data_IF_654590435792
#
_entry.id   IF_654590435792
#
_cell.length_a   1.000
_cell.length_b   1.000
_cell.length_c   1.000
_cell.angle_alpha   90.00
_cell.angle_beta   90.00
_cell.angle_gamma   90.00
#
_symmetry.space_group_name_H-M   'P 1'
#
loop_
_entity.id
_entity.type
_entity.pdbx_description
1 polymer ?
#
# COMPACT_ATOMS: atom_id res chain seq x y z
N UNK A 1 -7.70 6.96 -17.78
CA UNK A 1 -7.47 6.25 -17.41
C UNK A 1 -7.43 5.81 -15.68
N UNK A 2 -8.34 5.48 -14.99
CA UNK A 2 -8.15 5.36 -13.52
C UNK A 2 -7.58 5.30 -13.38
N UNK A 3 -7.57 6.11 -11.70
CA UNK A 3 -6.34 5.93 -10.54
C UNK A 3 -6.72 4.94 -9.45
N UNK A 4 -5.98 4.07 -8.95
CA UNK A 4 -6.53 2.95 -8.16
C UNK A 4 -5.27 3.17 -6.78
N UNK A 5 -5.43 3.24 -5.64
CA UNK A 5 -4.43 2.80 -4.75
C UNK A 5 -4.43 1.46 -4.16
N UNK A 6 -3.54 0.76 -4.36
CA UNK A 6 -3.20 -0.44 -3.51
C UNK A 6 -2.87 -0.82 -1.85
N UNK A 7 -4.07 -0.92 -1.34
CA UNK A 7 -4.00 -1.04 -0.03
C UNK A 7 -3.72 -2.53 0.25
N UNK A 8 -2.62 -3.02 0.77
CA UNK A 8 -2.24 -4.06 1.13
C UNK A 8 -1.31 -4.33 2.07
N UNK A 9 -0.90 -5.52 3.09
CA UNK A 9 -0.04 -5.40 4.38
C UNK A 9 1.81 -5.21 3.92
N UNK A 10 2.10 -4.56 4.64
CA UNK A 10 3.49 -3.89 4.43
C UNK A 10 4.37 -4.94 5.59
N UNK A 11 3.98 -4.35 6.98
CA UNK A 11 4.67 -4.54 8.10
C UNK A 11 4.80 -6.18 8.46
N UNK A 12 6.12 -6.72 8.88
CA UNK A 12 5.80 -7.85 8.68
C UNK A 12 6.77 -8.15 10.04
N UNK A 13 6.71 -9.41 10.70
CA UNK A 13 7.76 -9.87 12.12
C UNK A 13 9.04 -10.42 11.50
N UNK A 14 9.13 -10.90 10.41
CA UNK A 14 10.24 -11.41 9.72
C UNK A 14 10.73 -11.13 8.33
N UNK A 15 11.79 -11.48 8.07
CA UNK A 15 12.09 -11.42 6.58
C UNK A 15 11.25 -12.29 5.15
N UNK A 16 10.50 -13.51 5.98
CA UNK A 16 10.11 -14.08 5.33
C UNK A 16 8.41 -13.76 4.45
N UNK A 17 8.10 -13.24 5.76
CA UNK A 17 6.78 -12.30 6.06
C UNK A 17 6.92 -11.37 4.96
N UNK A 18 7.66 -10.05 4.94
CA UNK A 18 7.88 -8.90 4.32
C UNK A 18 8.23 -9.23 3.12
N UNK A 19 8.76 -10.62 2.22
CA UNK A 19 9.06 -11.07 1.24
C UNK A 19 7.50 -11.41 0.69
N UNK A 20 6.74 -12.04 1.12
CA UNK A 20 5.22 -12.41 0.92
C UNK A 20 4.44 -11.18 0.87
N UNK A 21 4.36 -9.93 1.98
CA UNK A 21 3.83 -8.87 1.60
C UNK A 21 4.07 -7.90 0.39
N UNK A 22 5.47 -7.94 -0.20
CA UNK A 22 6.23 -7.37 -0.65
C UNK A 22 5.77 -8.17 -2.49
N UNK A 23 5.40 -9.41 -2.22
CA UNK A 23 5.21 -9.85 -3.72
C UNK A 23 3.97 -10.13 -3.78
N UNK A 24 2.67 -9.70 -2.37
CA UNK A 24 1.25 -9.95 -2.53
C UNK A 24 0.97 -8.67 -3.57
N UNK A 25 1.70 -7.47 -2.94
CA UNK A 25 1.49 -6.23 -3.18
C UNK A 25 1.72 -5.92 -5.14
N UNK A 26 2.84 -6.72 -5.31
CA UNK A 26 3.64 -6.59 -6.83
C UNK A 26 2.53 -7.30 -7.49
N UNK A 27 1.72 -8.41 -7.33
CA UNK A 27 0.71 -9.09 -7.83
C UNK A 27 -0.58 -8.35 -8.13
N UNK A 28 -0.66 -7.64 -6.79
CA UNK A 28 -2.11 -6.94 -6.69
C UNK A 28 -1.95 -5.40 -7.67
N UNK A 29 -0.76 -4.94 -7.71
CA UNK A 29 -0.46 -3.57 -8.85
C UNK A 29 -0.32 -4.24 -9.98
N UNK A 30 0.71 -5.74 -10.43
CA UNK A 30 0.12 -6.39 -11.68
C UNK A 30 -1.13 -6.88 -12.64
N UNK A 31 -1.97 -6.97 -11.73
CA UNK A 31 -3.73 -7.21 -11.61
C UNK A 31 -4.65 -5.88 -12.32
N UNK A 32 -3.86 -4.91 -11.37
CA UNK A 32 -4.43 -3.48 -11.90
C UNK A 32 -4.06 -2.68 -13.21
N UNK A 33 -2.81 -2.95 -13.41
CA UNK A 33 -2.01 -2.64 -14.90
C UNK A 33 -3.10 -3.69 -15.99
N UNK A 34 -2.80 -4.68 -15.65
CA UNK A 34 -3.36 -5.65 -16.73
C UNK A 34 -5.20 -5.93 -16.94
N UNK A 35 -5.81 -4.91 -15.88
CA UNK A 35 -6.95 -4.28 -15.66
C UNK A 35 -7.71 -3.07 -16.55
N UNK A 36 -6.23 -2.39 -17.27
CA UNK A 36 -6.38 -1.02 -17.46
C UNK A 36 -6.25 0.32 -16.57
N UNK A 37 -5.91 -0.40 -15.54
CA UNK A 37 -6.00 1.00 -14.33
C UNK A 37 -4.89 1.54 -14.12
N UNK A 38 -4.57 2.94 -13.28
CA UNK A 38 -3.19 3.51 -13.41
C UNK A 38 -3.07 3.14 -11.60
N UNK A 39 -2.09 1.84 -11.31
CA UNK A 39 -2.28 1.77 -9.59
C UNK A 39 -0.84 3.07 -9.17
N UNK A 40 -1.25 3.29 -7.35
CA UNK A 40 -0.70 3.82 -7.24
C UNK A 40 -0.25 2.58 -6.19
N UNK A 41 1.10 2.17 -5.58
CA UNK A 41 1.08 1.21 -4.35
C UNK A 41 2.74 1.93 -3.48
N UNK A 42 2.30 2.69 -2.83
CA UNK A 42 3.13 3.37 -2.19
C UNK A 42 4.36 2.30 -1.45
N UNK A 43 3.83 1.20 -0.94
CA UNK A 43 5.14 -0.20 -0.42
C UNK A 43 6.04 -0.63 -1.14
N UNK A 44 5.60 -0.24 -2.62
CA UNK A 44 7.04 -0.68 -3.46
C UNK A 44 7.95 0.36 -3.53
N UNK A 45 7.52 1.45 -3.52
CA UNK A 45 8.54 2.51 -3.53
C UNK A 45 9.15 3.54 -2.49
N UNK A 46 7.79 3.89 -1.64
CA UNK A 46 8.05 4.79 -0.12
C UNK A 46 9.24 4.03 0.83
N UNK A 47 9.23 2.99 0.92
CA UNK A 47 10.06 2.24 1.95
C UNK A 47 11.49 1.84 1.33
N UNK A 48 11.79 2.22 0.29
CA UNK A 48 13.25 2.13 -0.47
C UNK A 48 14.02 3.43 0.11
N UNK A 49 13.02 4.55 0.10
CA UNK A 49 13.53 5.83 0.66
C UNK A 49 13.62 6.24 1.67
N UNK A 50 12.65 5.57 2.68
CA UNK A 50 12.48 5.64 3.96
C UNK A 50 12.60 5.13 4.72
N UNK A 51 13.16 5.33 6.15
CA UNK A 51 12.87 3.98 7.29
C UNK A 51 12.12 3.94 8.29
N UNK A 52 11.09 2.70 7.37
CA UNK A 52 9.84 2.66 8.59
C UNK A 52 10.09 2.16 9.96
N UNK A 53 10.99 2.17 10.07
CA UNK A 53 11.14 1.76 12.02
C UNK A 53 11.61 3.05 12.35
N UNK A 54 11.64 4.36 12.08
CA UNK A 54 12.27 5.77 12.35
C UNK A 54 10.83 6.34 12.67
N UNK A 55 10.43 6.76 13.14
CA UNK A 55 9.07 7.51 14.02
C UNK A 55 8.46 8.67 13.08
N UNK A 56 9.73 9.81 12.98
CA UNK A 56 9.61 10.66 11.76
C UNK A 56 9.32 10.09 10.54
N UNK A 57 9.91 9.29 9.66
CA UNK A 57 9.96 9.26 8.86
C UNK A 57 8.71 8.35 8.02
N UNK A 58 8.18 7.20 9.32
CA UNK A 58 7.05 6.45 8.83
C UNK A 58 5.73 7.42 8.88
N UNK A 59 5.45 8.79 9.99
CA UNK A 59 4.53 9.88 9.69
C UNK A 59 4.80 9.99 8.50
N UNK A 60 5.85 10.98 8.07
CA UNK A 60 6.30 11.42 6.80
C UNK A 60 5.08 10.37 5.10
N UNK A 61 5.70 9.32 5.28
CA UNK A 61 5.33 8.02 4.37
C UNK A 61 3.77 7.61 4.30
N UNK A 62 3.33 7.92 5.69
CA UNK A 62 1.70 7.75 6.19
C UNK A 62 0.64 8.94 5.27
N UNK A 63 1.77 9.83 5.97
CA UNK A 63 1.05 11.23 4.97
C UNK A 63 0.75 11.38 3.77
N UNK A 64 1.90 10.84 3.31
CA UNK A 64 1.98 11.03 1.64
C UNK A 64 1.13 10.00 0.82
N UNK A 65 1.44 8.89 1.77
CA UNK A 65 0.34 7.58 0.88
C UNK A 65 -0.99 8.12 1.74
N UNK A 66 -1.85 8.85 2.46
CA UNK A 66 -3.05 9.00 2.87
C UNK A 66 -3.20 10.62 1.50
N UNK A 67 -2.50 10.88 0.92
CA UNK A 67 -2.50 12.31 -0.08
C UNK A 67 -2.56 11.42 -1.12
N UNK A 68 -2.36 10.83 -1.51
CA UNK A 68 -1.83 9.87 -2.89
C UNK A 68 -3.59 9.24 -3.02
N UNK A 69 -4.05 8.77 -1.76
CA UNK A 69 -4.61 7.78 -1.83
C UNK A 69 -6.32 8.99 -1.59
N UNK A 70 -6.44 10.06 -1.60
CA UNK A 70 -7.42 11.06 -1.54
C UNK A 70 -7.29 11.52 -3.27
N UNK A 71 -6.12 11.31 -3.77
CA UNK A 71 -6.55 11.57 -5.11
C UNK A 71 -6.52 10.54 -6.36
N UNK A 72 -7.04 9.42 -5.39
CA UNK A 72 -6.96 8.12 -6.64
C UNK A 72 -8.78 8.02 -6.87
N UNK A 73 -9.01 7.37 -7.49
CA UNK A 73 -10.47 7.05 -8.23
C UNK A 73 -11.20 6.31 -7.04
N UNK A 74 -10.30 5.00 -6.88
CA UNK A 74 -10.87 3.75 -5.88
C UNK A 74 -9.73 3.37 -5.18
N UNK A 75 -9.93 2.41 -4.24
CA UNK A 75 -8.78 1.52 -3.13
C UNK A 75 -9.37 0.29 -3.92
N UNK A 76 -8.16 -0.80 -3.85
CA UNK A 76 -8.39 -1.86 -3.88
C UNK A 76 -7.22 -2.55 -2.47
N UNK A 77 -8.03 -3.41 -1.61
CA UNK A 77 -7.90 -4.05 -0.48
C UNK A 77 -7.46 -4.97 -0.83
N UNK A 78 -6.13 -5.54 -0.23
CA UNK A 78 -6.25 -7.02 -0.59
C UNK A 78 -5.75 -7.49 0.54
N UNK A 79 -6.79 -8.64 0.77
CA UNK A 79 -7.12 -9.03 2.19
C UNK A 79 -6.66 -10.44 2.75
N UNK A 80 -5.83 -10.85 1.68
CA UNK A 80 -5.73 -12.37 1.27
C UNK A 80 -5.11 -13.00 3.05
N UNK A 81 -4.75 -11.76 3.45
CA UNK A 81 -3.20 -12.47 4.83
C UNK A 81 -4.11 -11.48 6.22
N UNK A 82 -5.33 -11.19 6.10
CA UNK A 82 -5.77 -10.05 6.84
C UNK A 82 -5.85 -8.16 6.42
N UNK A 83 -6.73 -7.83 7.21
CA UNK A 83 -6.59 -6.68 7.44
C UNK A 83 -5.37 -6.01 8.37
N UNK A 84 -4.15 -5.00 7.79
CA UNK A 84 -3.46 -4.67 9.30
C UNK A 84 -3.90 -3.15 9.77
N UNK A 85 -3.67 -2.88 10.89
CA UNK A 85 -3.75 -1.42 11.58
C UNK A 85 -4.09 0.09 10.71
N UNK A 86 -2.67 -0.28 9.46
CA UNK A 86 -2.51 0.64 8.57
C UNK A 86 -3.95 0.58 7.66
N UNK A 87 -3.92 -0.75 6.69
CA UNK A 87 -4.61 -0.79 5.61
C UNK A 87 -6.28 -0.15 6.33
N UNK A 88 -6.63 -0.70 7.67
CA UNK A 88 -7.99 -0.57 7.95
C UNK A 88 -8.07 1.14 8.13
N UNK A 89 -6.87 1.76 8.71
CA UNK A 89 -7.09 3.81 8.47
C UNK A 89 -6.82 4.16 7.03
N UNK A 90 -6.28 2.99 5.94
CA UNK A 90 -6.73 3.59 4.84
C UNK A 90 -7.97 3.41 3.86
N UNK A 91 -8.40 2.21 4.33
CA UNK A 91 -9.82 1.74 4.24
C UNK A 91 -11.05 2.55 4.37
N UNK A 92 -10.78 3.51 5.85
CA UNK A 92 -11.62 4.40 6.46
C UNK A 92 -11.27 5.52 5.97
N UNK A 93 -10.21 6.25 5.30
CA UNK A 93 -9.83 6.87 4.69
C UNK A 93 -10.59 7.19 3.18
N UNK A 94 -10.88 6.21 2.68
CA UNK A 94 -11.59 6.40 1.38
C UNK A 94 -12.77 6.88 1.50
N UNK A 95 -13.22 5.75 2.56
CA UNK A 95 -14.88 6.37 3.06
C UNK A 95 -15.38 7.23 3.34
#
# INVERSE_FOLDING_TARGET
MKKVYICSPYRAKDGAELDRNIDYAQQLTRQALEAGLAPITPHLYMTQCMDDKKPEERARGMAAGLALLKGCDFVIAGVKYGITEGMDREIHTAN
#
